data_IF_003865111190
#
_entry.id   IF_003865111190
#
_cell.length_a   1.000
_cell.length_b   1.000
_cell.length_c   1.000
_cell.angle_alpha   90.00
_cell.angle_beta   90.00
_cell.angle_gamma   90.00
#
_symmetry.space_group_name_H-M   'P 1'
#
loop_
_entity.id
_entity.type
_entity.pdbx_description
1 polymer ?
#
# COMPACT_ATOMS: atom_id res chain seq x y z
N UNK A 1 20.93 10.51 8.41
CA UNK A 1 19.81 11.69 8.54
C UNK A 1 18.89 11.16 9.54
N UNK A 2 17.77 11.99 10.08
CA UNK A 2 16.37 11.02 10.73
C UNK A 2 15.46 10.11 10.00
N UNK A 3 15.66 10.42 8.86
CA UNK A 3 15.03 8.96 7.93
C UNK A 3 15.77 8.16 7.79
N UNK A 4 17.21 7.65 7.72
CA UNK A 4 17.86 6.75 8.04
C UNK A 4 17.58 5.93 9.31
N UNK A 5 17.29 6.93 10.47
CA UNK A 5 16.95 6.16 11.73
C UNK A 5 15.93 5.49 11.83
N UNK A 6 14.82 5.95 11.72
CA UNK A 6 13.34 5.97 11.26
C UNK A 6 13.47 4.42 10.71
N UNK A 7 13.70 4.08 9.24
CA UNK A 7 14.06 3.42 8.88
C UNK A 7 14.80 1.73 9.34
N UNK A 8 15.32 2.05 9.99
CA UNK A 8 16.39 1.12 11.34
C UNK A 8 15.59 0.81 11.57
N UNK A 9 15.09 1.39 12.50
CA UNK A 9 14.01 0.88 13.91
C UNK A 9 12.73 0.47 13.12
N UNK A 10 12.06 0.64 12.57
CA UNK A 10 11.50 -0.14 11.68
C UNK A 10 12.07 -1.50 10.94
N UNK A 11 12.59 -1.39 10.63
CA UNK A 11 13.57 -2.82 10.19
C UNK A 11 13.64 -3.93 11.38
N UNK A 12 14.13 -2.71 12.59
CA UNK A 12 14.58 -4.08 13.47
C UNK A 12 12.89 -4.36 14.40
N UNK A 13 12.31 -3.53 14.52
CA UNK A 13 11.02 -4.02 15.00
C UNK A 13 10.15 -5.23 14.30
N UNK A 14 10.13 -4.96 13.04
CA UNK A 14 9.67 -5.32 12.11
C UNK A 14 10.49 -7.14 12.00
N UNK A 15 11.26 -7.47 12.25
CA UNK A 15 12.82 -8.11 12.34
C UNK A 15 12.06 -9.01 13.76
N UNK A 16 12.26 -8.61 15.03
CA UNK A 16 11.72 -8.58 16.75
C UNK A 16 10.60 -9.48 15.85
N UNK A 17 9.58 -8.69 15.45
CA UNK A 17 8.41 -9.33 15.69
C UNK A 17 8.18 -10.83 14.75
N UNK A 18 8.72 -10.73 13.87
CA UNK A 18 9.14 -11.93 12.63
C UNK A 18 9.93 -13.02 13.77
N UNK A 19 11.19 -12.72 14.27
CA UNK A 19 11.65 -13.74 15.80
C UNK A 19 10.71 -14.05 16.39
N UNK A 20 9.82 -13.52 17.16
CA UNK A 20 8.70 -13.74 17.86
C UNK A 20 7.80 -14.90 17.39
N UNK A 21 7.51 -15.25 15.96
CA UNK A 21 6.60 -16.34 15.40
C UNK A 21 7.58 -17.21 15.04
N UNK A 22 8.80 -17.00 15.17
CA UNK A 22 9.67 -17.91 14.46
C UNK A 22 9.82 -19.18 15.23
N UNK A 23 9.36 -20.56 15.46
CA UNK A 23 9.64 -21.60 16.22
C UNK A 23 10.87 -21.81 16.44
N UNK A 24 12.31 -21.78 15.33
CA UNK A 24 13.32 -22.02 15.88
C UNK A 24 14.01 -20.52 16.49
N UNK A 25 13.51 -19.61 17.13
CA UNK A 25 13.92 -18.49 17.39
C UNK A 25 14.62 -18.29 18.72
N UNK A 26 15.10 -17.93 19.16
CA UNK A 26 15.27 -17.59 20.74
C UNK A 26 14.53 -16.89 21.46
N UNK A 27 14.14 -15.71 20.54
CA UNK A 27 12.59 -14.98 21.04
C UNK A 27 11.19 -15.96 20.66
N UNK A 28 11.10 -16.84 20.05
CA UNK A 28 9.79 -17.53 20.09
C UNK A 28 9.05 -17.31 21.63
N UNK A 29 8.24 -16.38 21.19
CA UNK A 29 6.86 -16.35 21.79
C UNK A 29 5.25 -15.99 21.49
N UNK A 30 5.04 -17.06 20.98
CA UNK A 30 3.46 -17.02 20.01
C UNK A 30 2.85 -15.95 20.93
N UNK A 31 2.16 -16.39 22.39
CA UNK A 31 1.43 -15.46 22.98
C UNK A 31 1.54 -13.80 23.04
N UNK A 32 2.54 -13.80 22.81
CA UNK A 32 3.51 -12.50 23.03
C UNK A 32 3.45 -11.67 21.80
N UNK A 33 3.32 -12.36 20.36
CA UNK A 33 3.09 -11.51 18.73
C UNK A 33 1.81 -11.50 19.03
N UNK A 34 0.45 -12.38 19.22
CA UNK A 34 -0.67 -12.51 19.19
C UNK A 34 -1.04 -11.22 20.13
N UNK A 35 -0.74 -11.17 21.14
CA UNK A 35 -1.15 -9.91 22.03
C UNK A 35 -0.91 -8.68 21.29
N UNK A 36 0.11 -8.36 20.79
CA UNK A 36 0.70 -7.45 19.65
C UNK A 36 -0.07 -7.16 18.65
N UNK A 37 -0.79 -8.55 17.84
CA UNK A 37 -1.14 -8.55 16.71
C UNK A 37 -3.16 -7.65 17.27
N UNK A 38 -3.53 -8.51 18.02
CA UNK A 38 -5.12 -8.81 18.40
C UNK A 38 -4.89 -7.20 19.27
N UNK A 39 -4.11 -6.95 19.75
CA UNK A 39 -4.03 -5.23 20.73
C UNK A 39 -3.96 -4.11 19.85
N UNK A 40 -3.36 -4.27 18.88
CA UNK A 40 -3.22 -3.31 17.22
C UNK A 40 -5.08 -3.45 16.34
N UNK A 41 -5.60 -4.64 16.29
CA UNK A 41 -6.98 -4.71 15.72
C UNK A 41 -8.04 -4.30 16.54
N UNK A 42 -7.82 -4.51 18.18
CA UNK A 42 -8.66 -3.94 18.72
C UNK A 42 -8.75 -2.57 18.82
N UNK A 43 -7.27 -1.89 19.11
CA UNK A 43 -7.32 -0.40 18.67
C UNK A 43 -8.38 0.21 17.60
N UNK A 44 -7.93 -0.18 16.70
CA UNK A 44 -8.02 0.07 14.98
C UNK A 44 -10.09 -0.18 15.34
N UNK A 45 -10.49 -1.00 15.50
CA UNK A 45 -11.75 -1.32 15.91
C UNK A 45 -12.78 -0.45 16.59
N UNK A 46 -12.04 -0.23 17.90
CA UNK A 46 -12.28 0.78 18.61
C UNK A 46 -12.34 2.47 17.89
N UNK A 47 -11.14 2.89 16.58
CA UNK A 47 -11.43 3.91 15.88
C UNK A 47 -12.96 4.17 15.21
N UNK A 48 -12.77 2.47 14.53
CA UNK A 48 -14.05 2.40 13.67
C UNK A 48 -15.10 2.36 14.13
N UNK A 49 -15.11 1.96 15.35
CA UNK A 49 -16.79 2.25 16.14
C UNK A 49 -16.84 3.65 15.88
N UNK A 50 -15.44 4.34 16.94
CA UNK A 50 -16.02 6.08 17.10
C UNK A 50 -16.21 6.98 15.96
N UNK A 51 -15.85 6.32 14.82
CA UNK A 51 -16.16 6.84 13.35
C UNK A 51 -17.53 6.70 12.85
N UNK A 52 -17.78 5.40 13.06
CA UNK A 52 -19.55 5.17 12.85
C UNK A 52 -20.14 5.95 13.60
N UNK A 53 -20.13 5.87 14.55
CA UNK A 53 -20.42 6.73 15.68
C UNK A 53 -20.94 8.13 15.85
N UNK A 54 -20.19 8.75 14.87
CA UNK A 54 -19.84 9.94 14.47
C UNK A 54 -20.20 9.97 13.30
N UNK A 55 -21.03 9.06 12.30
CA UNK A 55 -21.24 9.57 10.67
C UNK A 55 -20.12 8.99 9.68
N UNK A 56 -19.45 8.81 9.94
CA UNK A 56 -17.83 8.68 9.70
C UNK A 56 -18.20 7.40 8.41
N UNK A 57 -18.22 7.74 7.09
CA UNK A 57 -18.05 6.28 6.31
C UNK A 57 -16.60 6.04 6.43
N UNK A 58 -16.37 4.86 7.30
CA UNK A 58 -15.33 3.48 6.71
C UNK A 58 -15.42 3.00 5.56
N UNK A 59 -14.03 3.29 4.60
CA UNK A 59 -14.12 2.35 3.40
C UNK A 59 -13.11 1.36 3.85
N UNK A 60 -11.78 0.92 3.92
CA UNK A 60 -11.89 0.05 4.14
C UNK A 60 -10.62 0.09 5.72
N UNK A 61 -10.34 -1.35 5.96
CA UNK A 61 -9.91 -1.64 7.58
C UNK A 61 -8.82 -2.54 6.86
N UNK A 62 -7.35 -2.61 6.88
CA UNK A 62 -6.48 -3.74 6.72
C UNK A 62 -5.97 -3.49 8.13
N UNK A 63 -4.71 -4.38 8.57
CA UNK A 63 -4.18 -5.24 9.75
C UNK A 63 -3.54 -4.11 10.33
N UNK A 64 -3.26 -2.94 9.94
CA UNK A 64 -2.59 -1.81 10.75
C UNK A 64 -3.38 -0.50 10.51
N UNK A 65 -4.36 -0.32 9.61
CA UNK A 65 -4.67 1.03 8.77
C UNK A 65 -5.90 1.29 8.68
N UNK A 66 -6.99 1.96 9.02
CA UNK A 66 -8.22 2.29 8.36
C UNK A 66 -7.95 3.28 7.56
N UNK A 67 -9.17 3.60 6.35
CA UNK A 67 -9.59 4.72 5.21
C UNK A 67 -10.85 5.15 5.59
N UNK A 68 -11.10 6.52 5.52
CA UNK A 68 -12.43 6.86 5.81
C UNK A 68 -12.61 8.38 4.57
N UNK A 69 -13.85 8.21 4.52
CA UNK A 69 -14.19 8.70 3.61
C UNK A 69 -14.67 10.02 4.17
N UNK A 70 -13.84 11.68 3.91
CA UNK A 70 -14.04 12.24 4.74
C UNK A 70 -14.92 13.77 3.68
N UNK A 71 -15.90 14.47 4.30
CA UNK A 71 -16.45 15.63 3.97
C UNK A 71 -15.49 16.91 4.72
N UNK A 72 -15.15 17.66 4.19
CA UNK A 72 -14.12 18.86 4.53
C UNK A 72 -14.63 18.93 6.16
N UNK A 73 -16.02 19.09 5.96
CA UNK A 73 -16.66 19.38 7.14
C UNK A 73 -16.63 19.06 8.54
N UNK A 74 -16.48 17.69 8.22
CA UNK A 74 -16.24 16.29 9.14
C UNK A 74 -14.72 16.04 9.74
N UNK A 75 -13.60 16.89 8.86
CA UNK A 75 -12.17 16.48 9.10
C UNK A 75 -11.85 16.78 10.61
N UNK A 76 -12.24 18.25 10.93
CA UNK A 76 -11.93 17.99 12.57
C UNK A 76 -12.40 17.47 13.25
N UNK A 77 -13.60 17.00 13.02
CA UNK A 77 -14.19 15.61 14.33
C UNK A 77 -13.93 14.27 13.89
N UNK A 78 -13.40 13.99 12.75
CA UNK A 78 -12.46 12.68 12.27
C UNK A 78 -11.45 13.03 13.33
N UNK A 79 -10.20 14.12 13.19
CA UNK A 79 -9.02 14.37 14.04
C UNK A 79 -9.05 14.13 15.18
N UNK A 80 -10.11 14.88 15.56
CA UNK A 80 -10.83 14.54 17.13
C UNK A 80 -10.79 13.62 17.62
N UNK A 81 -11.11 12.47 16.89
CA UNK A 81 -11.51 11.15 16.84
C UNK A 81 -10.23 10.51 17.48
N UNK A 82 -9.61 10.70 16.09
CA UNK A 82 -8.21 9.96 16.13
C UNK A 82 -7.19 9.93 17.22
N UNK A 83 -7.09 11.56 17.93
CA UNK A 83 -6.39 12.34 18.35
C UNK A 83 -7.11 11.05 20.20
N UNK A 84 -8.16 10.94 20.45
CA UNK A 84 -8.83 10.62 21.07
C UNK A 84 -8.21 9.21 21.86
N UNK A 85 -8.25 8.86 20.27
CA UNK A 85 -7.94 6.98 20.78
C UNK A 85 -6.47 7.04 20.53
N UNK A 86 -5.14 8.16 19.97
CA UNK A 86 -3.77 8.04 20.81
C UNK A 86 -4.08 8.20 21.85
N UNK A 87 -4.56 8.72 22.75
CA UNK A 87 -4.47 9.12 23.77
C UNK A 87 -4.90 8.25 24.88
N UNK A 88 -5.87 7.31 24.81
CA UNK A 88 -6.86 6.30 25.28
C UNK A 88 -5.71 5.23 25.51
N UNK A 89 -4.95 5.11 24.11
CA UNK A 89 -4.15 3.83 23.72
C UNK A 89 -2.83 3.60 23.81
N UNK A 90 -2.38 5.22 24.16
CA UNK A 90 -0.77 5.77 23.93
C UNK A 90 -0.33 5.24 23.03
N UNK A 91 -0.70 5.34 21.38
CA UNK A 91 0.01 5.00 20.28
C UNK A 91 -0.54 6.56 19.36
N UNK A 92 0.51 6.60 18.36
CA UNK A 92 0.45 7.36 17.05
C UNK A 92 0.02 7.06 16.04
N UNK A 93 -0.73 7.57 15.38
CA UNK A 93 -1.42 7.27 13.81
C UNK A 93 -0.78 7.97 13.06
N UNK A 94 0.09 7.24 12.10
CA UNK A 94 0.18 8.24 10.52
C UNK A 94 -0.53 8.53 9.92
N UNK A 95 -0.48 9.59 8.84
CA UNK A 95 -2.04 10.16 8.53
C UNK A 95 -1.41 10.63 7.15
N UNK A 96 -2.36 9.91 6.33
CA UNK A 96 -2.52 10.15 4.74
C UNK A 96 -3.47 10.61 4.34
N UNK A 97 -3.52 11.92 3.41
CA UNK A 97 -5.01 12.23 2.35
C UNK A 97 -4.76 12.05 0.89
N UNK A 98 -5.73 11.99 0.61
CA UNK A 98 -5.75 11.14 -0.99
C UNK A 98 -7.35 12.04 -1.15
N UNK A 99 -6.92 12.61 -2.53
CA UNK A 99 -7.65 13.02 -3.37
C UNK A 99 -8.81 12.47 -3.69
N UNK A 100 -7.90 11.14 -4.90
CA UNK A 100 -8.70 10.01 -5.28
C UNK A 100 -8.60 8.82 -4.61
N UNK A 101 -9.01 7.54 -4.67
CA UNK A 101 -8.64 6.70 -4.50
C UNK A 101 -9.17 5.21 -5.22
N UNK A 102 -8.75 4.54 -6.09
CA UNK A 102 -9.26 3.16 -6.77
C UNK A 102 -8.54 1.89 -6.37
N UNK A 103 -9.47 1.19 -6.04
CA UNK A 103 -9.31 -0.22 -5.05
C UNK A 103 -9.14 -1.29 -6.31
N UNK A 104 -8.80 -2.33 -6.35
CA UNK A 104 -8.83 -3.45 -7.12
C UNK A 104 -9.06 -4.23 -5.90
N UNK A 105 -7.93 -4.33 -5.08
CA UNK A 105 -8.27 -5.19 -3.39
C UNK A 105 -7.48 -4.37 -2.33
N UNK A 106 -7.58 -5.25 -1.07
CA UNK A 106 -7.06 -4.12 -0.36
C UNK A 106 -5.34 -4.57 -0.61
N UNK A 107 -4.62 -5.36 -1.11
CA UNK A 107 -3.53 -4.58 -1.20
C UNK A 107 -2.66 -4.54 -3.03
N UNK A 108 -4.25 -4.15 -3.83
CA UNK A 108 -3.96 -3.17 -5.29
C UNK A 108 -4.86 -2.39 -5.03
N UNK A 109 -4.18 -0.90 -5.45
CA UNK A 109 -4.47 0.57 -5.22
C UNK A 109 -3.57 1.08 -6.30
N UNK A 110 -4.85 1.84 -6.44
CA UNK A 110 -4.26 3.33 -6.63
C UNK A 110 -4.69 4.69 -6.60
N UNK A 111 -3.82 5.56 -5.93
CA UNK A 111 -4.26 6.13 -4.93
C UNK A 111 -3.63 7.91 -5.89
N UNK A 112 -4.13 9.11 -5.51
CA UNK A 112 -4.00 10.19 -6.33
C UNK A 112 -3.89 11.02 -4.92
N UNK A 113 -2.83 11.40 -4.36
CA UNK A 113 -2.58 12.35 -3.36
C UNK A 113 -3.31 14.11 -3.38
N UNK A 114 -3.31 14.56 -2.39
CA UNK A 114 -3.32 16.19 -2.55
C UNK A 114 -2.67 16.78 -3.19
N UNK A 115 -1.67 16.73 -2.97
CA UNK A 115 0.03 16.97 -4.01
C UNK A 115 -0.28 17.03 -5.45
N UNK A 116 -0.81 15.92 -5.74
CA UNK A 116 -1.10 15.31 -7.13
C UNK A 116 -0.21 14.18 -7.36
N UNK A 117 0.72 13.50 -6.26
CA UNK A 117 1.50 12.99 -6.78
C UNK A 117 0.84 11.36 -6.57
N UNK A 118 1.35 10.20 -7.42
CA UNK A 118 0.65 8.71 -7.20
C UNK A 118 1.47 7.83 -6.75
N UNK A 119 0.44 7.30 -5.52
CA UNK A 119 0.92 5.88 -4.52
C UNK A 119 0.06 4.41 -5.58
N UNK A 120 0.75 3.92 -5.31
CA UNK A 120 0.59 2.80 -6.49
C UNK A 120 0.82 1.35 -5.58
N UNK A 121 0.06 0.22 -5.61
CA UNK A 121 0.53 -0.97 -5.21
C UNK A 121 -0.25 -2.34 -5.61
N UNK A 122 0.60 -2.92 -5.87
CA UNK A 122 -0.10 -4.65 -6.55
C UNK A 122 -0.02 -4.09 -8.17
N UNK A 123 -1.15 -4.72 -8.49
CA UNK A 123 -1.43 -4.32 -9.93
C UNK A 123 -0.96 -3.29 -10.97
N UNK A 124 -1.30 -2.00 -9.71
CA UNK A 124 -0.90 -0.62 -10.45
C UNK A 124 0.35 -0.19 -9.88
N UNK A 125 1.11 -0.84 -10.08
CA UNK A 125 2.69 -0.69 -10.07
C UNK A 125 3.55 -0.82 -11.34
N UNK A 126 3.83 0.12 -12.00
CA UNK A 126 4.14 0.18 -13.18
C UNK A 126 6.00 0.75 -13.56
N UNK A 127 6.51 0.63 -12.13
CA UNK A 127 7.56 0.74 -12.12
C UNK A 127 8.05 -0.49 -10.96
N UNK A 128 8.31 -1.86 -11.64
CA UNK A 128 8.66 -2.94 -10.46
C UNK A 128 9.59 -2.80 -9.81
N UNK A 129 9.87 -3.76 -8.38
CA UNK A 129 11.15 -3.44 -7.61
C UNK A 129 12.20 -4.35 -8.57
N UNK A 130 13.17 -4.37 -7.93
CA UNK A 130 14.28 -5.08 -8.35
C UNK A 130 14.37 -6.34 -8.17
N UNK A 131 14.14 -7.72 -8.72
CA UNK A 131 13.89 -9.02 -8.89
C UNK A 131 12.36 -9.21 -8.52
N UNK A 132 11.51 -8.31 -9.09
CA UNK A 132 9.97 -8.60 -8.93
C UNK A 132 9.90 -9.21 -10.58
N UNK A 133 8.66 -9.74 -10.71
CA UNK A 133 8.05 -9.92 -12.17
C UNK A 133 8.18 -8.99 -12.81
N UNK A 134 7.89 -8.54 -13.99
CA UNK A 134 7.81 -7.66 -15.20
C UNK A 134 7.10 -8.25 -16.07
N UNK A 135 5.65 -8.54 -15.93
CA UNK A 135 4.91 -9.22 -17.01
C UNK A 135 3.79 -7.55 -17.24
N UNK A 136 4.03 -7.76 -18.16
CA UNK A 136 2.80 -6.97 -19.45
C UNK A 136 2.44 -5.28 -18.35
N UNK A 137 3.23 -4.78 -18.04
CA UNK A 137 3.55 -3.26 -17.45
C UNK A 137 2.12 -2.44 -18.63
N UNK A 138 2.43 -2.71 -19.52
CA UNK A 138 1.28 -2.08 -20.74
C UNK A 138 -0.02 -2.01 -19.65
N UNK A 139 -0.50 -3.07 -19.11
CA UNK A 139 -1.43 -3.28 -17.57
C UNK A 139 -1.62 -1.99 -16.99
N UNK A 140 -0.81 -1.93 -16.06
CA UNK A 140 -0.74 -0.89 -15.15
C UNK A 140 -0.37 0.69 -15.73
N UNK A 141 0.13 0.48 -16.70
CA UNK A 141 0.43 2.61 -17.51
C UNK A 141 -1.04 2.57 -18.03
N UNK A 142 -1.73 1.77 -18.80
CA UNK A 142 -3.11 1.98 -19.43
C UNK A 142 -4.32 2.28 -18.24
N UNK A 143 -4.00 1.31 -17.08
CA UNK A 143 -4.93 1.83 -15.98
C UNK A 143 -4.27 3.31 -14.91
N UNK A 144 -3.24 3.36 -15.02
CA UNK A 144 -2.55 4.75 -14.35
C UNK A 144 -4.00 6.00 -15.50
N UNK A 145 -3.12 5.59 -16.70
CA UNK A 145 -3.57 6.92 -17.66
C UNK A 145 -5.23 6.74 -17.52
N UNK A 146 -6.16 5.87 -17.89
CA UNK A 146 -7.27 5.83 -17.32
C UNK A 146 -7.91 6.37 -16.40
N UNK A 147 -7.79 6.02 -15.21
CA UNK A 147 -8.01 6.62 -13.76
C UNK A 147 -7.77 7.87 -13.65
N UNK A 148 -6.21 8.29 -14.21
CA UNK A 148 -5.71 9.46 -13.55
C UNK A 148 -6.32 10.77 -14.58
N UNK A 149 -6.53 10.59 -15.72
CA UNK A 149 -6.49 10.99 -17.01
C UNK A 149 -7.48 10.64 -18.31
N UNK A 150 -8.45 9.82 -18.01
CA UNK A 150 -9.46 9.39 -18.61
C UNK A 150 -9.11 8.57 -20.07
N UNK A 151 -7.80 8.98 -20.27
CA UNK A 151 -7.42 7.96 -21.35
C UNK A 151 -7.90 6.82 -21.45
N UNK A 152 -9.00 6.38 -23.07
CA UNK A 152 -9.03 4.93 -22.64
C UNK A 152 -7.85 4.11 -23.53
N UNK A 153 -7.98 2.57 -22.86
CA UNK A 153 -6.89 1.83 -23.34
C UNK A 153 -6.78 1.60 -24.74
N UNK A 154 -7.64 1.78 -25.46
CA UNK A 154 -7.52 1.33 -26.99
C UNK A 154 -6.96 3.01 -27.18
N UNK A 155 -6.95 3.82 -27.03
CA UNK A 155 -6.03 4.90 -27.36
C UNK A 155 -5.25 5.02 -27.19
N UNK A 156 -4.48 4.36 -26.16
CA UNK A 156 -3.08 4.18 -25.82
C UNK A 156 -2.35 2.76 -26.78
N UNK A 157 -3.27 1.92 -27.02
CA UNK A 157 -2.72 0.93 -27.48
C UNK A 157 -2.67 1.19 -29.24
N UNK A 158 -3.39 2.53 -29.73
CA UNK A 158 -3.51 2.83 -30.98
C UNK A 158 -2.23 3.73 -31.32
N UNK A 159 -1.38 4.55 -30.26
CA UNK A 159 -0.47 5.13 -30.29
C UNK A 159 0.30 4.74 -29.27
N UNK A 160 1.07 3.71 -29.01
CA UNK A 160 1.87 3.50 -27.77
C UNK A 160 2.68 4.49 -27.14
N UNK A 161 3.90 5.21 -28.49
CA UNK A 161 4.88 5.83 -28.10
C UNK A 161 4.58 7.46 -27.87
N UNK A 162 3.08 8.19 -27.83
CA UNK A 162 2.78 8.74 -27.71
C UNK A 162 2.76 8.98 -25.96
N UNK A 163 2.14 7.97 -25.46
CA UNK A 163 2.28 7.57 -24.05
C UNK A 163 3.14 6.70 -23.64
N UNK A 164 4.55 6.80 -23.81
CA UNK A 164 5.18 6.29 -23.13
C UNK A 164 5.87 5.07 -23.03
N UNK A 165 4.86 4.12 -23.43
CA UNK A 165 4.90 2.36 -23.64
C UNK A 165 6.01 2.35 -24.88
N UNK A 166 6.54 1.39 -24.36
CA UNK A 166 7.64 1.12 -25.21
C UNK A 166 7.23 -1.08 -25.27
N UNK A 167 7.76 -1.34 -26.83
CA UNK A 167 7.85 -2.98 -26.91
C UNK A 167 7.75 -4.00 -25.67
N UNK A 168 9.07 -3.98 -24.88
CA UNK A 168 9.14 -4.17 -23.48
C UNK A 168 8.13 -4.23 -22.62
N UNK A 169 6.75 -3.16 -22.56
CA UNK A 169 6.16 -3.24 -21.56
C UNK A 169 4.80 -4.45 -22.07
N UNK A 170 4.88 -4.72 -23.54
CA UNK A 170 4.05 -6.01 -23.90
C UNK A 170 4.85 -7.17 -23.30
N UNK A 171 5.61 -7.42 -23.33
CA UNK A 171 6.10 -8.57 -22.97
C UNK A 171 6.02 -9.22 -21.29
N UNK A 172 6.03 -10.80 -21.21
CA UNK A 172 6.60 -11.55 -20.17
C UNK A 172 7.60 -11.65 -19.86
N UNK A 173 7.87 -11.81 -18.46
CA UNK A 173 8.98 -12.40 -18.60
C UNK A 173 8.82 -13.78 -17.64
N UNK A 174 9.77 -14.58 -18.04
CA UNK A 174 9.69 -16.04 -17.97
C UNK A 174 11.00 -16.10 -17.03
N UNK A 175 10.78 -16.86 -15.86
CA UNK A 175 12.22 -17.52 -14.92
C UNK A 175 12.72 -18.38 -15.57
N UNK A 176 13.92 -18.20 -15.94
CA UNK A 176 15.00 -19.37 -16.45
C UNK A 176 15.06 -20.35 -15.19
N UNK A 177 15.16 -21.61 -15.36
CA UNK A 177 16.01 -21.98 -14.48
C UNK A 177 17.51 -22.13 -14.21
N UNK A 178 18.12 -22.18 -13.38
CA UNK A 178 19.67 -21.71 -12.87
C UNK A 178 20.48 -22.79 -14.22
N UNK A 179 20.20 -24.18 -14.66
CA UNK A 179 20.56 -24.70 -15.62
C UNK A 179 20.26 -24.79 -17.18
N UNK A 180 19.82 -23.15 -17.11
CA UNK A 180 19.97 -22.94 -18.52
C UNK A 180 20.58 -21.25 -18.50
N UNK A 181 21.62 -20.96 -19.26
CA UNK A 181 22.15 -19.84 -19.73
C UNK A 181 21.31 -19.39 -20.70
N UNK A 182 20.59 -17.28 -20.24
CA UNK A 182 20.56 -16.59 -21.14
C UNK A 182 21.54 -16.15 -22.06
N UNK A 183 21.04 -16.43 -23.31
CA UNK A 183 22.41 -16.12 -24.84
C UNK A 183 21.52 -14.58 -24.96
N UNK A 184 21.99 -13.74 -25.00
CA UNK A 184 22.18 -12.08 -25.83
C UNK A 184 22.55 -12.65 -27.22
N UNK A 185 21.50 -12.73 -28.41
CA UNK A 185 21.86 -11.80 -29.43
C UNK A 185 22.12 -10.64 -29.84
N UNK A 186 23.37 -10.06 -30.00
CA UNK A 186 23.39 -8.48 -30.37
C UNK A 186 22.81 -8.42 -31.64
#
# INVERSE_FOLDING_TARGET
SFFQQDLFYKLILNGVSGLLDMEHSWLYNPPGIMKVRCGGQLILLWLIEQCILNGIEVISVNTDGLEAKLKKTNLDLYLSLVKKTEQKFNVTFEREFYKKIIYSNVNSYLAVMENGSLKKKGQFVTIPELGSSVDFLVIPKCLELYFTKGIKPEQVLENPDKYGLHIYDFCASFKVSRDYQVLWNN
#
